data_IF_660778172218
#
_entry.id   IF_660778172218
#
_cell.length_a   1.000
_cell.length_b   1.000
_cell.length_c   1.000
_cell.angle_alpha   90.00
_cell.angle_beta   90.00
_cell.angle_gamma   90.00
#
_symmetry.space_group_name_H-M   'P 1'
#
loop_
_entity.id
_entity.type
_entity.pdbx_description
1 polymer ?
#
# COMPACT_ATOMS: atom_id res chain seq x y z
N UNK A 1 7.23 -8.58 15.61
CA UNK A 1 7.60 -7.74 14.15
C UNK A 1 6.33 -6.50 14.23
N UNK A 2 6.47 -5.41 14.56
CA UNK A 2 5.54 -4.19 14.62
C UNK A 2 4.68 -4.46 13.58
N UNK A 3 2.89 -4.23 14.13
CA UNK A 3 2.16 -3.94 13.47
C UNK A 3 1.90 -3.12 12.32
N UNK A 4 1.58 -3.15 11.10
CA UNK A 4 1.20 -2.19 9.64
C UNK A 4 -0.15 -2.55 9.38
N UNK A 5 -0.28 -1.08 9.08
CA UNK A 5 -2.16 -1.17 8.53
C UNK A 5 -1.58 -0.45 6.97
N UNK A 6 -2.55 -1.09 6.21
CA UNK A 6 -3.32 -0.03 4.64
C UNK A 6 -4.49 0.71 5.45
N UNK A 7 -4.26 1.56 4.92
CA UNK A 7 -5.31 2.81 5.06
C UNK A 7 -6.05 3.13 3.91
N UNK A 8 -7.14 3.01 3.94
CA UNK A 8 -8.04 3.90 3.07
C UNK A 8 -9.26 4.58 3.55
N UNK A 9 -9.44 6.50 3.05
CA UNK A 9 -10.48 6.59 3.57
C UNK A 9 -12.00 6.62 2.04
N UNK A 10 -13.00 6.43 3.62
CA UNK A 10 -14.30 5.91 2.96
C UNK A 10 -15.35 6.98 3.46
N UNK A 11 -16.48 6.65 3.00
CA UNK A 11 -17.69 7.30 3.82
C UNK A 11 -18.33 7.62 5.39
N UNK A 12 -17.77 5.92 5.38
CA UNK A 12 -17.79 5.78 7.05
C UNK A 12 -16.71 5.68 8.06
N UNK A 13 -15.55 6.49 7.37
CA UNK A 13 -14.48 6.99 8.48
C UNK A 13 -13.09 6.30 7.24
N UNK A 14 -11.84 6.04 8.02
CA UNK A 14 -10.68 5.36 7.64
C UNK A 14 -10.17 3.72 7.82
N UNK A 15 -10.62 3.18 7.07
CA UNK A 15 -10.46 1.60 6.76
C UNK A 15 -9.68 1.42 7.12
N UNK A 16 -9.02 0.27 8.01
CA UNK A 16 -7.40 0.22 8.85
C UNK A 16 -7.88 -1.57 7.91
N UNK A 17 -6.67 -2.33 7.43
CA UNK A 17 -6.57 -3.56 7.53
C UNK A 17 -5.10 -3.86 7.59
N UNK A 18 -4.80 -4.74 8.46
CA UNK A 18 -3.18 -5.07 8.83
C UNK A 18 -2.66 -6.16 8.00
N UNK A 19 -1.75 -5.10 7.64
CA UNK A 19 -0.58 -6.10 6.43
C UNK A 19 -0.25 -7.78 6.34
N UNK A 20 0.08 -7.85 7.76
CA UNK A 20 0.40 -9.12 7.98
C UNK A 20 -0.98 -10.14 7.56
N UNK A 21 -2.11 -9.87 7.59
CA UNK A 21 -3.17 -10.60 7.63
C UNK A 21 -3.57 -10.57 5.73
N UNK A 22 -3.08 -9.99 4.83
CA UNK A 22 -2.94 -9.81 3.72
C UNK A 22 -2.14 -10.23 3.31
N UNK A 23 -0.73 -10.52 3.80
CA UNK A 23 0.67 -11.35 3.26
C UNK A 23 -0.36 -12.85 3.65
N UNK A 24 -0.63 -12.96 4.72
CA UNK A 24 -1.08 -14.31 4.68
C UNK A 24 -1.82 -14.77 3.48
N UNK A 25 -3.11 -14.39 3.37
CA UNK A 25 -3.97 -14.44 2.37
C UNK A 25 -3.09 -14.30 1.06
N UNK A 26 -1.67 -14.23 0.43
CA UNK A 26 -1.12 -14.84 -0.80
C UNK A 26 -0.24 -16.16 -1.01
N UNK A 27 -0.26 -16.64 0.14
CA UNK A 27 0.33 -17.72 0.55
C UNK A 27 0.39 -19.07 -0.35
N UNK A 28 -0.82 -19.23 -0.80
CA UNK A 28 -1.51 -19.86 -2.20
C UNK A 28 -1.94 -19.17 -3.53
N UNK A 29 -1.30 -18.34 -3.60
CA UNK A 29 -1.48 -17.08 -4.74
C UNK A 29 -0.12 -17.45 -5.66
N UNK A 30 -0.65 -17.15 -6.97
CA UNK A 30 0.66 -17.22 -7.79
C UNK A 30 1.26 -15.99 -8.37
N UNK A 31 2.62 -15.56 -8.10
CA UNK A 31 2.88 -14.36 -8.28
C UNK A 31 2.46 -14.29 -9.90
N UNK A 32 2.29 -12.78 -9.82
CA UNK A 32 2.58 -12.18 -11.31
C UNK A 32 3.57 -10.75 -11.49
N UNK A 33 3.90 -10.93 -13.18
CA UNK A 33 3.91 -9.75 -13.63
C UNK A 33 3.13 -8.46 -13.88
N UNK A 34 3.26 -7.39 -13.39
CA UNK A 34 1.96 -6.31 -12.96
C UNK A 34 3.19 -4.87 -13.75
N UNK A 35 2.50 -4.63 -14.99
CA UNK A 35 2.88 -3.86 -15.53
C UNK A 35 2.76 -2.29 -14.67
N UNK A 36 3.51 -1.50 -14.78
CA UNK A 36 3.51 -0.17 -13.68
C UNK A 36 2.49 0.97 -14.06
N UNK A 37 2.33 0.87 -15.91
CA UNK A 37 1.04 1.82 -15.90
C UNK A 37 0.31 1.54 -15.96
N UNK A 38 -0.15 -0.31 -15.47
CA UNK A 38 -1.33 -0.52 -14.98
C UNK A 38 -1.48 -0.09 -13.27
N UNK A 39 -0.81 0.73 -12.41
CA UNK A 39 -0.92 0.91 -11.29
C UNK A 39 -1.48 2.59 -11.25
N UNK A 40 -2.87 2.61 -11.44
CA UNK A 40 -3.32 4.09 -11.33
C UNK A 40 -2.68 5.13 -9.83
N UNK A 41 -2.41 4.56 -9.24
CA UNK A 41 -1.59 5.05 -7.82
C UNK A 41 -0.56 5.90 -7.80
N UNK A 42 0.12 5.47 -8.75
CA UNK A 42 1.33 6.51 -9.12
C UNK A 42 1.43 7.40 -9.68
N UNK A 43 -0.33 8.06 -10.04
CA UNK A 43 -0.72 9.37 -10.72
C UNK A 43 -1.95 10.22 -9.70
N UNK A 44 -1.67 9.20 -8.53
CA UNK A 44 -2.46 10.09 -7.27
C UNK A 44 -2.01 10.34 -5.92
N UNK A 45 -2.49 11.34 -5.08
CA UNK A 45 -1.77 11.45 -3.92
C UNK A 45 -2.12 10.27 -2.73
N UNK A 46 -1.18 8.81 -2.69
CA UNK A 46 -1.76 8.22 -2.71
C UNK A 46 -1.28 8.24 -1.32
N UNK A 47 0.50 8.58 -0.76
CA UNK A 47 0.26 8.79 0.65
C UNK A 47 0.00 10.08 1.42
N UNK A 48 -0.47 10.84 1.29
CA UNK A 48 -0.94 12.13 1.34
C UNK A 48 -2.89 12.62 1.29
N UNK A 49 -3.40 12.79 2.30
CA UNK A 49 -4.85 12.78 2.41
C UNK A 49 -4.80 14.28 1.40
N UNK A 50 -6.23 14.31 1.13
CA UNK A 50 -6.83 15.76 0.70
C UNK A 50 -6.45 16.74 1.56
N UNK A 51 -6.39 16.70 3.19
CA UNK A 51 -5.87 17.49 4.16
C UNK A 51 -4.58 17.30 4.79
N UNK A 52 -3.84 16.68 4.23
CA UNK A 52 -2.62 16.30 4.59
C UNK A 52 -1.34 17.50 3.08
N UNK A 53 -0.81 18.34 3.67
CA UNK A 53 0.13 19.04 2.94
C UNK A 53 1.77 18.54 2.86
N UNK A 54 2.05 18.06 1.55
CA UNK A 54 3.60 17.15 2.11
C UNK A 54 4.56 18.41 2.42
N UNK A 55 5.64 17.76 2.80
CA UNK A 55 6.29 18.55 3.24
C UNK A 55 7.84 18.25 2.80
N UNK A 56 8.88 18.77 2.98
CA UNK A 56 9.99 18.30 2.26
C UNK A 56 10.69 16.75 2.96
N UNK A 57 10.44 17.38 4.73
CA UNK A 57 11.05 16.01 5.36
C UNK A 57 9.84 14.84 5.15
N UNK A 58 8.61 14.92 5.14
CA UNK A 58 7.67 14.03 4.66
C UNK A 58 7.88 13.20 3.47
N UNK A 59 8.66 14.11 2.83
CA UNK A 59 8.70 13.73 1.50
C UNK A 59 10.50 12.12 1.16
N UNK A 60 11.41 13.42 1.81
CA UNK A 60 12.86 12.60 2.50
C UNK A 60 12.23 11.63 3.10
N UNK A 61 11.32 11.04 4.29
CA UNK A 61 11.29 9.95 4.86
C UNK A 61 10.32 8.86 3.79
N UNK A 62 9.87 9.75 3.09
CA UNK A 62 9.27 8.22 1.77
C UNK A 62 10.24 8.11 0.93
N UNK A 63 11.25 8.85 0.48
CA UNK A 63 12.42 8.37 -0.15
C UNK A 63 13.50 7.44 0.66
N UNK A 64 13.60 7.49 1.63
CA UNK A 64 14.22 6.76 2.34
C UNK A 64 13.19 5.33 2.68
N UNK A 65 12.46 5.09 2.71
CA UNK A 65 11.44 3.80 2.61
C UNK A 65 11.82 3.29 1.25
N UNK A 66 11.58 4.47 -0.13
CA UNK A 66 11.78 3.53 -1.49
C UNK A 66 12.77 3.27 -1.36
N UNK A 67 14.35 3.54 -1.04
CA UNK A 67 15.75 3.25 -1.39
C UNK A 67 16.02 1.95 -0.13
N UNK A 68 15.29 1.80 0.76
CA UNK A 68 15.30 0.55 1.68
C UNK A 68 14.13 -0.58 1.11
N UNK A 69 13.46 -0.74 -0.02
CA UNK A 69 12.39 -1.45 -0.22
C UNK A 69 13.03 -2.06 -0.79
N UNK A 70 13.08 -3.53 -0.76
CA UNK A 70 13.33 -5.21 -1.24
C UNK A 70 12.45 -5.58 -2.59
N UNK A 71 12.81 -5.50 -3.93
CA UNK A 71 11.91 -5.48 -4.74
C UNK A 71 12.05 -6.71 -5.59
N UNK A 72 12.37 -8.10 -4.22
CA UNK A 72 12.71 -9.46 -4.31
C UNK A 72 10.88 -9.87 -3.68
N UNK A 73 10.41 -8.88 -3.10
CA UNK A 73 9.25 -9.07 -2.29
C UNK A 73 8.03 -8.77 -3.01
N UNK A 74 7.03 -9.06 -3.39
CA UNK A 74 6.07 -9.14 -4.75
C UNK A 74 5.17 -7.90 -3.76
N UNK A 75 4.33 -6.95 -4.44
CA UNK A 75 3.10 -6.06 -4.03
C UNK A 75 2.23 -6.77 -3.86
N UNK A 76 1.22 -6.37 -3.15
CA UNK A 76 -0.43 -6.74 -2.90
C UNK A 76 -1.06 -5.85 -3.61
N UNK A 77 -1.93 -6.39 -4.24
CA UNK A 77 -3.48 -5.37 -5.30
C UNK A 77 -4.46 -6.35 -4.73
N UNK A 78 -5.57 -5.43 -4.96
CA UNK A 78 -7.08 -5.86 -4.59
C UNK A 78 -7.82 -6.23 -5.78
N UNK A 79 -8.89 -7.06 -5.83
CA UNK A 79 -9.64 -7.08 -6.96
C UNK A 79 -9.65 -5.99 -7.89
N UNK A 80 -9.73 -4.43 -8.18
CA UNK A 80 -9.86 -3.36 -8.38
C UNK A 80 -8.24 -2.60 -8.97
N UNK A 81 -7.39 -3.77 -8.82
CA UNK A 81 -6.30 -3.56 -9.04
C UNK A 81 -5.00 -2.60 -8.65
N UNK A 82 -5.74 -2.40 -7.27
CA UNK A 82 -5.30 -1.05 -6.07
C UNK A 82 -4.76 -1.89 -5.54
N UNK A 83 -3.47 -0.71 -4.78
CA UNK A 83 -2.55 -1.17 -4.18
C UNK A 83 -2.98 -1.42 -2.65
N UNK A 84 -2.62 -2.40 -1.69
CA UNK A 84 -3.28 -2.55 -0.72
C UNK A 84 -1.61 -2.72 0.17
N UNK A 85 -0.32 -3.38 -0.65
CA UNK A 85 0.85 -2.98 0.01
C UNK A 85 1.66 -3.14 -0.98
N UNK A 86 2.61 -2.24 -0.64
CA UNK A 86 3.83 -2.01 -1.45
C UNK A 86 4.38 -0.97 -2.23
N UNK A 87 3.52 0.23 -2.20
CA UNK A 87 3.75 1.34 -2.85
C UNK A 87 5.26 1.90 -2.87
N UNK A 88 5.66 2.30 -1.96
CA UNK A 88 7.20 2.26 -1.95
C UNK A 88 8.38 1.08 -2.54
N UNK A 89 7.84 -0.18 -2.97
CA UNK A 89 8.16 -0.98 -4.07
C UNK A 89 8.29 -0.63 -5.36
N UNK A 90 6.64 -0.05 -5.98
CA UNK A 90 6.27 0.26 -6.94
C UNK A 90 6.80 1.76 -7.21
N UNK A 91 7.17 2.40 -6.52
CA UNK A 91 7.81 3.61 -6.66
C UNK A 91 9.63 3.43 -6.80
N UNK A 92 10.12 2.62 -5.70
CA UNK A 92 11.18 2.10 -6.28
C UNK A 92 11.64 1.59 -7.43
N UNK A 93 10.76 0.37 -8.22
CA UNK A 93 10.56 -0.03 -10.04
C UNK A 93 10.65 1.75 -10.69
N UNK A 94 9.50 1.94 -10.76
CA UNK A 94 9.81 3.21 -11.20
C UNK A 94 11.15 3.84 -11.39
N UNK A 95 11.90 4.70 -10.08
CA UNK A 95 12.79 5.08 -9.77
C UNK A 95 14.06 4.18 -10.88
N UNK A 96 13.68 2.89 -10.56
CA UNK A 96 15.20 1.80 -11.10
C UNK A 96 14.71 1.88 -12.91
N UNK A 97 13.59 2.54 -13.32
CA UNK A 97 13.18 2.23 -14.62
C UNK A 97 13.05 0.74 -15.36
N UNK A 98 12.61 -0.06 -14.11
CA UNK A 98 11.90 -0.78 -14.65
C UNK A 98 10.29 -0.50 -15.29
N UNK A 99 9.43 -1.84 -16.29
CA UNK A 99 8.19 -1.41 -16.50
C UNK A 99 7.36 -2.48 -15.88
N UNK A 100 7.48 -3.46 -15.12
CA UNK A 100 6.65 -4.25 -14.48
C UNK A 100 7.54 -4.01 -13.20
N UNK A 101 6.79 -5.43 -12.15
CA UNK A 101 7.08 -5.08 -10.89
C UNK A 101 6.63 -6.44 -10.62
N UNK A 102 6.74 -7.70 -9.38
CA UNK A 102 5.95 -8.68 -9.41
C UNK A 102 4.88 -7.80 -8.20
N UNK A 103 3.73 -8.71 -7.95
CA UNK A 103 2.36 -9.11 -7.39
C UNK A 103 1.44 -10.03 -7.12
N UNK A 104 0.76 -10.00 -6.36
CA UNK A 104 -0.28 -10.73 -5.85
C UNK A 104 -2.04 -10.06 -6.34
N UNK A 105 -2.77 -10.38 -6.68
CA UNK A 105 -3.99 -10.06 -7.23
C UNK A 105 -4.80 -10.89 -5.96
N UNK A 106 -5.13 -10.17 -5.14
CA UNK A 106 -6.27 -11.04 -4.13
C UNK A 106 -7.65 -11.35 -4.71
N UNK A 107 -8.21 -12.41 -4.60
CA UNK A 107 -9.38 -12.51 -5.67
C UNK A 107 -10.76 -11.90 -5.28
N UNK A 108 -10.29 -11.43 -3.42
CA UNK A 108 -11.33 -10.70 -2.86
C UNK A 108 -10.54 -10.06 -1.87
N UNK A 109 -11.21 -8.76 -1.39
CA UNK A 109 -10.69 -7.85 -0.16
C UNK A 109 -11.43 -8.14 0.45
N UNK A 110 -10.81 -8.58 1.78
CA UNK A 110 -11.84 -8.76 2.64
C UNK A 110 -11.65 -7.37 3.87
N UNK A 111 -13.07 -7.20 4.15
CA UNK A 111 -13.76 -6.37 5.48
C UNK A 111 -12.25 -5.56 6.04
N UNK A 112 -12.36 -4.33 6.57
CA UNK A 112 -11.19 -3.60 6.62
C UNK A 112 -11.11 -4.38 8.27
N UNK A 113 -10.14 -4.53 9.19
CA UNK A 113 -9.67 -4.69 10.74
C UNK A 113 -10.38 -4.06 11.45
N UNK A 114 -10.52 -2.47 11.20
CA UNK A 114 -10.88 -1.42 11.85
C UNK A 114 -11.77 -0.47 11.04
N UNK A 115 -12.62 0.14 11.12
CA UNK A 115 -13.38 1.75 10.78
C UNK A 115 -12.93 2.70 11.91
N UNK A 116 -11.77 3.70 11.41
CA UNK A 116 -11.89 4.83 12.64
C UNK A 116 -12.84 5.82 12.18
N UNK A 117 -13.51 5.99 12.86
CA UNK A 117 -14.64 7.51 12.70
C UNK A 117 -14.01 8.28 13.68
N UNK A 118 -13.62 8.28 14.81
CA UNK A 118 -13.52 9.67 15.61
C UNK A 118 -11.73 9.63 15.95
N UNK A 119 -11.19 10.75 16.04
CA UNK A 119 -9.86 10.82 16.53
C UNK A 119 -9.00 10.34 17.85
N UNK A 120 -9.94 9.27 18.45
CA UNK A 120 -9.44 9.50 19.99
C UNK A 120 -9.32 7.96 19.59
N UNK A 121 -9.52 7.18 18.75
CA UNK A 121 -9.63 5.52 17.96
C UNK A 121 -7.77 5.17 17.62
N UNK A 122 -7.00 6.24 17.45
CA UNK A 122 -5.69 6.35 17.54
C UNK A 122 -4.70 6.12 18.09
N UNK A 123 -5.01 5.62 19.61
CA UNK A 123 -3.62 5.53 20.47
C UNK A 123 -2.57 4.31 20.52
N UNK A 124 -3.80 3.28 19.78
CA UNK A 124 -3.42 1.63 20.06
C UNK A 124 -2.98 0.91 18.85
N UNK A 125 -2.58 1.35 17.67
CA UNK A 125 -2.46 0.93 16.46
C UNK A 125 -1.45 1.05 15.73
#
# INVERSE_FOLDING_TARGET
MRKQYHFRNSSDGILAWDIHKLVLLTSKLKIEVIPLNSILELNEPYWYSNNEIPSCKSIANHMRLVQEADLTYPIILCPNKRVMDGMHRVVKALLEGHTHIYGYFLPTLPNPDYIITDSEDFPYL
#
